data_IF_692598676867
#
_entry.id   IF_692598676867
#
_cell.length_a   1.000
_cell.length_b   1.000
_cell.length_c   1.000
_cell.angle_alpha   90.00
_cell.angle_beta   90.00
_cell.angle_gamma   90.00
#
_symmetry.space_group_name_H-M   'P 1'
#
loop_
_entity.id
_entity.type
_entity.pdbx_description
1 polymer ?
#
# COMPACT_ATOMS: atom_id res chain seq x y z
N UNK A 1 18.17 -30.58 9.81
CA UNK A 1 18.53 -29.74 8.79
C UNK A 1 18.06 -29.12 7.40
N UNK A 2 18.18 -30.79 6.68
CA UNK A 2 16.88 -30.34 5.18
C UNK A 2 15.74 -29.97 5.28
N UNK A 3 15.29 -30.23 6.14
CA UNK A 3 13.83 -29.74 6.01
C UNK A 3 13.33 -28.25 6.30
N UNK A 4 14.20 -27.61 7.42
CA UNK A 4 13.82 -26.23 7.31
C UNK A 4 15.10 -25.31 6.03
N UNK A 5 15.84 -25.77 5.11
CA UNK A 5 16.58 -25.71 4.40
C UNK A 5 15.89 -25.37 3.12
N UNK A 6 14.56 -26.57 2.69
CA UNK A 6 13.72 -26.78 1.77
C UNK A 6 12.18 -25.67 2.31
N UNK A 7 12.12 -25.91 3.38
CA UNK A 7 11.18 -24.79 3.50
C UNK A 7 11.29 -23.37 3.31
N UNK A 8 12.42 -22.82 3.49
CA UNK A 8 13.19 -21.73 3.25
C UNK A 8 13.49 -21.16 1.81
N UNK A 9 13.78 -22.73 1.34
CA UNK A 9 14.47 -22.51 -0.54
C UNK A 9 12.43 -22.04 -1.35
N UNK A 10 11.82 -22.86 -0.74
CA UNK A 10 9.94 -22.73 -1.07
C UNK A 10 9.52 -21.16 -0.74
N UNK A 11 9.42 -20.86 0.77
CA UNK A 11 9.26 -19.29 0.82
C UNK A 11 9.88 -18.34 0.23
N UNK A 12 10.86 -18.41 -0.28
CA UNK A 12 12.09 -17.39 -1.40
C UNK A 12 11.36 -17.17 -3.02
N UNK A 13 10.33 -18.26 -2.75
CA UNK A 13 9.53 -18.03 -4.66
C UNK A 13 8.49 -17.28 -4.29
N UNK A 14 8.07 -16.54 -3.52
CA UNK A 14 6.88 -15.88 -2.74
C UNK A 14 6.96 -15.06 -2.56
N UNK A 15 6.27 -13.99 -3.30
CA UNK A 15 6.10 -12.79 -3.51
C UNK A 15 5.62 -12.14 -2.03
N UNK A 16 5.07 -12.66 -1.10
CA UNK A 16 4.95 -12.82 0.48
C UNK A 16 3.89 -14.44 0.51
N UNK A 17 3.99 -14.11 1.98
CA UNK A 17 3.25 -15.42 2.65
C UNK A 17 2.54 -15.19 3.93
N UNK A 18 1.66 -16.04 4.26
CA UNK A 18 1.11 -16.02 5.73
C UNK A 18 1.52 -17.13 6.45
N UNK A 19 0.73 -16.87 7.55
CA UNK A 19 1.40 -18.48 8.40
C UNK A 19 0.91 -19.69 7.97
N UNK A 20 -0.27 -19.55 7.45
CA UNK A 20 -0.87 -20.39 6.90
C UNK A 20 -0.23 -21.52 5.96
N UNK A 21 0.20 -20.58 4.79
CA UNK A 21 0.98 -21.16 3.71
C UNK A 21 2.32 -21.45 4.64
N UNK A 22 2.95 -20.85 5.04
CA UNK A 22 4.08 -21.77 6.14
C UNK A 22 3.91 -23.41 6.60
N UNK A 23 2.67 -23.19 7.18
CA UNK A 23 2.05 -24.81 7.83
C UNK A 23 1.90 -25.39 6.69
N UNK A 24 0.92 -24.91 5.21
CA UNK A 24 0.80 -25.95 4.66
C UNK A 24 2.55 -26.92 4.18
N UNK A 25 3.34 -25.66 3.35
CA UNK A 25 4.72 -26.01 3.13
C UNK A 25 4.75 -27.10 4.13
N UNK A 26 4.74 -27.07 5.41
CA UNK A 26 5.44 -27.52 6.69
C UNK A 26 5.27 -28.93 6.96
N UNK A 27 3.73 -28.99 6.24
CA UNK A 27 3.16 -30.12 6.37
C UNK A 27 3.07 -31.24 5.05
N UNK A 28 3.56 -30.44 3.96
CA UNK A 28 4.19 -31.45 2.87
C UNK A 28 6.09 -31.68 3.05
N UNK A 29 6.42 -30.94 3.42
CA UNK A 29 7.79 -31.45 4.33
C UNK A 29 7.82 -32.36 5.59
N UNK A 30 6.55 -32.94 5.86
CA UNK A 30 6.76 -33.95 7.11
C UNK A 30 6.75 -33.12 8.63
N UNK A 31 6.59 -32.24 8.55
CA UNK A 31 6.87 -31.12 9.94
C UNK A 31 5.72 -30.65 10.46
N UNK A 32 5.48 -31.03 11.90
CA UNK A 32 4.37 -30.60 13.10
C UNK A 32 4.38 -29.07 13.09
N UNK A 33 3.48 -28.55 12.84
CA UNK A 33 2.53 -27.06 13.50
C UNK A 33 4.19 -26.77 14.37
N UNK A 34 4.09 -27.06 15.44
CA UNK A 34 4.99 -26.47 16.64
C UNK A 34 6.65 -26.28 16.10
N UNK A 35 6.95 -27.23 15.05
CA UNK A 35 8.50 -26.90 14.63
C UNK A 35 8.12 -25.98 13.39
N UNK A 36 7.37 -25.96 12.70
CA UNK A 36 7.05 -24.60 11.42
C UNK A 36 7.32 -23.66 12.16
N UNK A 37 6.92 -22.90 13.46
CA UNK A 37 6.57 -22.33 14.34
C UNK A 37 8.16 -21.58 15.23
N UNK A 38 8.61 -22.77 15.69
CA UNK A 38 10.38 -22.40 15.64
C UNK A 38 11.03 -22.09 14.71
N UNK A 39 10.63 -22.59 13.17
CA UNK A 39 11.40 -22.22 12.21
C UNK A 39 11.06 -20.72 11.84
N UNK A 40 9.92 -20.34 11.94
CA UNK A 40 9.24 -18.51 11.94
C UNK A 40 10.13 -18.39 12.43
N UNK A 41 10.69 -18.19 13.77
CA UNK A 41 10.97 -17.84 14.81
C UNK A 41 12.41 -17.40 14.71
N UNK A 42 13.16 -18.21 14.03
CA UNK A 42 14.57 -19.07 13.81
C UNK A 42 14.65 -17.79 12.35
N UNK A 43 13.90 -17.99 11.11
CA UNK A 43 13.88 -17.17 9.75
C UNK A 43 13.89 -15.51 10.48
N UNK A 44 13.36 -15.39 11.53
CA UNK A 44 13.22 -13.77 11.87
C UNK A 44 13.86 -13.50 12.79
N UNK A 45 15.20 -14.49 13.57
CA UNK A 45 16.36 -13.78 14.22
C UNK A 45 16.89 -13.67 13.20
N UNK A 46 17.47 -14.47 12.51
CA UNK A 46 18.44 -14.67 11.25
C UNK A 46 18.39 -13.57 10.17
N UNK A 47 17.09 -13.19 10.20
CA UNK A 47 16.70 -11.86 8.95
C UNK A 47 16.71 -12.57 7.63
N UNK A 48 15.98 -13.82 7.54
CA UNK A 48 15.94 -15.03 6.57
C UNK A 48 14.35 -14.36 6.25
N UNK A 49 13.48 -14.09 6.66
CA UNK A 49 12.40 -13.49 6.44
C UNK A 49 12.11 -12.26 7.66
N UNK A 50 11.35 -10.96 6.54
CA UNK A 50 11.12 -9.87 7.64
C UNK A 50 9.12 -9.87 7.88
N UNK A 51 8.97 -9.28 8.78
CA UNK A 51 7.90 -9.39 8.80
C UNK A 51 6.83 -8.27 9.04
N UNK A 52 5.64 -8.31 7.79
CA UNK A 52 5.09 -6.82 7.32
C UNK A 52 4.04 -6.55 8.14
N UNK A 53 3.16 -7.49 9.14
CA UNK A 53 2.60 -7.51 10.07
C UNK A 53 2.60 -9.05 10.86
N UNK A 54 1.62 -9.09 11.89
CA UNK A 54 1.61 -10.35 12.47
C UNK A 54 0.58 -11.18 11.55
N UNK A 55 1.76 -12.38 11.34
CA UNK A 55 1.08 -13.66 10.55
C UNK A 55 1.83 -12.69 8.79
N UNK A 56 2.04 -12.13 8.53
CA UNK A 56 2.45 -12.12 7.30
C UNK A 56 3.65 -11.84 7.23
N UNK A 57 4.33 -12.47 6.43
CA UNK A 57 5.98 -12.23 6.31
C UNK A 57 6.37 -12.31 4.64
N UNK A 58 7.69 -11.40 4.38
CA UNK A 58 7.86 -11.71 2.88
C UNK A 58 10.09 -12.48 3.31
N UNK A 59 10.14 -13.32 2.86
CA UNK A 59 11.47 -13.39 2.23
C UNK A 59 12.70 -12.83 2.09
N UNK A 60 13.51 -12.23 2.69
CA UNK A 60 14.57 -11.11 2.76
C UNK A 60 15.26 -11.71 1.04
N UNK A 61 15.46 -12.60 0.42
CA UNK A 61 16.03 -12.71 -1.30
C UNK A 61 14.98 -12.64 -2.09
N UNK A 62 13.34 -12.59 -1.65
CA UNK A 62 12.28 -12.02 -2.52
C UNK A 62 12.29 -10.57 -2.33
N UNK A 63 12.06 -10.10 -1.32
CA UNK A 63 12.39 -8.52 -1.52
C UNK A 63 13.83 -7.72 -1.67
N UNK A 64 14.98 -8.67 -1.58
CA UNK A 64 16.26 -7.57 -2.03
C UNK A 64 16.44 -7.95 -3.62
N UNK A 65 15.65 -8.73 -4.53
CA UNK A 65 15.75 -9.02 -5.82
C UNK A 65 14.27 -7.67 -6.11
N UNK A 66 13.53 -7.07 -5.33
CA UNK A 66 12.22 -6.90 -6.09
C UNK A 66 12.09 -5.27 -5.15
N UNK A 67 13.23 -4.74 -4.23
CA UNK A 67 12.88 -4.12 -3.77
C UNK A 67 12.82 -2.74 -4.38
N UNK A 68 13.23 -2.47 -5.50
CA UNK A 68 13.83 -1.42 -6.32
C UNK A 68 12.12 -0.74 -7.83
N UNK A 69 11.71 -2.12 -7.54
CA UNK A 69 10.66 -2.16 -8.11
C UNK A 69 9.53 -1.71 -7.02
N UNK A 70 8.84 -0.34 -7.44
CA UNK A 70 7.39 0.67 -7.10
C UNK A 70 6.35 -0.66 -6.91
N UNK A 71 5.93 -1.22 -7.93
CA UNK A 71 5.03 -2.13 -7.94
C UNK A 71 5.05 -2.96 -7.29
N UNK A 72 6.28 -3.74 -6.75
CA UNK A 72 6.22 -4.44 -5.92
C UNK A 72 6.27 -3.78 -4.66
N UNK A 73 6.45 -2.70 -4.01
CA UNK A 73 6.66 -2.07 -2.93
C UNK A 73 4.54 -1.55 -2.60
N UNK A 74 4.02 -1.50 -4.01
CA UNK A 74 2.37 -0.97 -3.95
C UNK A 74 1.57 -2.15 -3.53
N UNK A 75 2.07 -3.56 -4.46
CA UNK A 75 1.56 -4.70 -4.43
C UNK A 75 1.55 -5.05 -2.72
N UNK A 76 2.76 -4.80 -2.01
CA UNK A 76 2.72 -5.14 -0.51
C UNK A 76 1.82 -4.13 0.29
N UNK A 77 1.61 -2.89 -0.32
CA UNK A 77 0.58 -2.38 0.65
C UNK A 77 -1.01 -2.78 0.68
N UNK A 78 -1.11 -3.00 -0.60
CA UNK A 78 -2.63 -3.83 -0.61
C UNK A 78 -2.20 -4.80 -0.01
N UNK A 79 -1.44 -5.93 0.18
CA UNK A 79 -1.65 -6.88 1.15
C UNK A 79 -1.67 -6.67 2.63
N UNK A 80 -1.24 -5.78 2.36
CA UNK A 80 -1.04 -5.31 4.11
C UNK A 80 -2.27 -5.16 5.28
N UNK A 81 -3.33 -4.42 4.17
CA UNK A 81 -4.43 -3.85 4.49
C UNK A 81 -5.35 -3.83 3.33
N UNK A 82 -6.24 -4.98 3.23
CA UNK A 82 -7.16 -5.51 2.54
C UNK A 82 -8.54 -5.24 3.28
N UNK A 83 -9.36 -4.25 2.46
CA UNK A 83 -9.50 -3.31 1.02
C UNK A 83 -8.55 -2.34 1.46
N UNK A 84 -7.94 -2.01 0.37
CA UNK A 84 -6.82 -0.86 0.33
C UNK A 84 -6.96 -0.75 -1.05
N UNK A 85 -6.21 0.87 -1.36
CA UNK A 85 -6.11 1.29 -3.04
C UNK A 85 -5.25 2.15 -2.45
N UNK A 86 -4.13 2.36 -3.32
CA UNK A 86 -2.23 3.62 -3.43
C UNK A 86 -3.33 4.90 -3.30
N UNK A 87 -2.87 5.76 -2.93
CA UNK A 87 -3.38 7.00 -2.84
C UNK A 87 -2.52 8.40 -2.66
N UNK A 88 -3.18 9.68 -2.35
CA UNK A 88 -2.63 10.77 -1.57
C UNK A 88 -1.30 10.53 -2.33
N UNK A 89 -0.17 10.81 -1.47
CA UNK A 89 1.26 11.32 -2.37
C UNK A 89 1.80 10.45 -3.28
N UNK A 90 1.61 8.93 -2.89
CA UNK A 90 2.30 8.24 -2.79
C UNK A 90 1.79 7.57 -4.02
N UNK A 91 0.72 7.88 -4.48
CA UNK A 91 -0.39 8.02 -6.01
C UNK A 91 -0.08 9.40 -6.97
N UNK A 92 0.27 10.29 -6.24
CA UNK A 92 0.53 11.77 -6.87
C UNK A 92 2.05 11.74 -7.73
N UNK A 93 3.04 10.81 -6.84
CA UNK A 93 4.50 10.86 -7.28
C UNK A 93 3.98 9.74 -7.89
N UNK A 94 3.41 8.69 -8.63
CA UNK A 94 3.44 7.74 -9.58
C UNK A 94 3.21 8.14 -10.56
N UNK A 95 2.17 9.43 -11.04
CA UNK A 95 1.48 10.09 -11.85
C UNK A 95 2.47 11.17 -12.25
N UNK A 96 3.43 11.38 -11.48
CA UNK A 96 4.48 12.82 -11.97
C UNK A 96 3.88 14.42 -11.50
N UNK A 97 3.03 13.69 -10.51
CA UNK A 97 2.30 15.47 -9.93
C UNK A 97 2.88 16.20 -9.10
N UNK A 98 3.94 15.25 -8.39
CA UNK A 98 4.90 15.96 -7.26
C UNK A 98 6.31 15.67 -7.56
N UNK A 99 7.42 16.34 -7.62
CA UNK A 99 8.59 15.70 -7.75
C UNK A 99 9.75 15.54 -6.56
N UNK A 100 8.67 15.40 -5.52
CA UNK A 100 9.26 15.01 -3.92
C UNK A 100 9.26 13.90 -3.49
N UNK A 101 10.00 12.90 -3.18
CA UNK A 101 9.97 11.52 -2.79
C UNK A 101 9.25 11.30 -1.49
N UNK A 102 8.11 10.55 -1.63
CA UNK A 102 7.46 10.34 -0.48
C UNK A 102 7.25 8.97 0.43
N UNK A 103 7.26 9.31 1.74
CA UNK A 103 7.53 8.43 3.02
C UNK A 103 6.49 8.73 3.56
N UNK A 104 5.42 7.58 4.26
CA UNK A 104 5.41 6.18 3.65
C UNK A 104 4.61 6.24 2.70
N UNK A 105 4.83 5.08 2.09
CA UNK A 105 3.64 4.44 1.04
C UNK A 105 1.93 5.01 1.51
N UNK A 106 0.80 5.63 0.84
CA UNK A 106 0.18 6.02 1.53
C UNK A 106 -0.83 5.62 0.66
N UNK A 107 -1.79 4.90 1.81
CA UNK A 107 -2.95 4.30 0.98
C UNK A 107 -4.46 4.68 1.27
N UNK A 108 -5.16 4.56 1.16
CA UNK A 108 -6.71 4.86 1.73
C UNK A 108 -7.25 3.31 1.46
N UNK A 109 -7.98 3.38 2.64
CA UNK A 109 -8.57 1.90 3.35
C UNK A 109 -10.29 2.04 3.98
N UNK A 110 -11.08 1.53 3.81
CA UNK A 110 -12.17 1.45 4.54
C UNK A 110 -12.28 1.16 6.37
N UNK A 111 -11.20 0.57 6.38
CA UNK A 111 -10.80 -0.13 7.93
C UNK A 111 -10.62 1.02 8.82
N UNK A 112 -10.21 1.35 9.48
CA UNK A 112 -9.56 2.06 10.80
C UNK A 112 -7.79 2.54 10.21
N UNK A 113 -7.67 3.85 10.59
CA UNK A 113 -6.41 4.22 9.87
C UNK A 113 -5.65 3.56 10.60
N UNK A 114 -3.95 3.17 10.58
CA UNK A 114 -3.36 2.62 10.85
C UNK A 114 -2.09 2.74 10.02
N UNK A 115 -0.77 2.73 10.71
CA UNK A 115 0.66 2.93 10.50
C UNK A 115 1.09 1.43 10.40
N UNK A 116 2.24 0.93 9.34
CA UNK A 116 3.16 -0.30 9.88
C UNK A 116 4.77 0.48 9.66
N UNK A 117 5.05 0.04 9.79
CA UNK A 117 6.67 0.23 10.11
C UNK A 117 7.40 -1.02 10.07
N UNK A 118 8.02 -1.38 9.21
CA UNK A 118 8.69 -2.63 8.50
C UNK A 118 10.06 -3.13 8.35
N UNK A 119 10.75 -3.50 8.03
CA UNK A 119 12.01 -3.36 7.59
C UNK A 119 12.10 -3.61 5.95
N UNK A 120 11.03 -3.49 5.37
CA UNK A 120 10.63 -3.49 3.83
C UNK A 120 9.86 -2.45 3.37
N UNK A 121 9.95 -0.82 4.15
CA UNK A 121 9.23 -0.20 4.33
C UNK A 121 8.10 0.00 5.05
N UNK A 122 7.72 1.65 5.05
CA UNK A 122 6.59 2.55 6.26
C UNK A 122 5.52 2.22 4.70
N UNK A 123 4.17 1.99 5.68
CA UNK A 123 3.06 2.07 5.13
C UNK A 123 2.01 3.03 5.68
N UNK A 124 1.20 3.47 5.21
CA UNK A 124 -0.02 4.47 6.00
C UNK A 124 -1.29 4.36 5.34
N UNK A 125 -1.97 3.85 6.50
CA UNK A 125 -3.43 3.80 6.15
C UNK A 125 -3.91 4.80 6.64
N UNK A 126 -4.99 5.51 5.75
CA UNK A 126 -6.23 6.33 6.31
C UNK A 126 -7.29 5.91 5.89
N UNK A 127 -8.99 5.99 7.01
CA UNK A 127 -9.82 5.86 6.90
C UNK A 127 -10.30 6.48 6.07
N UNK A 128 -11.75 6.09 5.05
CA UNK A 128 -12.42 7.06 4.17
C UNK A 128 -13.82 6.54 4.31
N UNK A 129 -14.74 7.29 4.19
CA UNK A 129 -15.96 6.88 4.15
C UNK A 129 -16.63 6.01 3.59
N UNK A 130 -17.33 5.45 3.15
CA UNK A 130 -17.56 4.13 2.00
C UNK A 130 -17.95 4.79 0.91
N UNK A 131 -18.70 5.84 0.87
CA UNK A 131 -19.52 6.41 -0.42
C UNK A 131 -18.33 7.42 -1.27
N UNK A 132 -17.23 7.32 -0.40
CA UNK A 132 -16.06 8.02 -1.12
C UNK A 132 -14.73 6.99 -1.85
N UNK A 133 -15.44 5.27 -1.14
CA UNK A 133 -14.19 4.43 -1.48
C UNK A 133 -14.43 4.30 -3.04
N UNK A 134 -14.24 4.91 -3.85
CA UNK A 134 -14.17 4.61 -5.49
C UNK A 134 -13.25 5.22 -6.42
N UNK A 135 -13.16 5.28 -7.30
CA UNK A 135 -11.94 6.33 -8.60
C UNK A 135 -10.85 5.64 -8.33
N UNK A 136 -10.41 4.19 -8.28
CA UNK A 136 -9.54 3.42 -8.13
C UNK A 136 -9.74 2.40 -9.18
N UNK A 137 -8.29 1.51 -9.95
CA UNK A 137 -8.46 0.83 -10.41
C UNK A 137 -7.42 -0.42 -10.30
N UNK A 138 -7.49 -1.54 -10.58
CA UNK A 138 -6.08 -2.36 -10.89
C UNK A 138 -5.40 -2.09 -12.21
N UNK A 139 -3.78 -1.99 -11.24
CA UNK A 139 -2.78 -1.72 -12.53
C UNK A 139 -2.21 -3.57 -12.66
N UNK A 140 -2.04 -3.67 -13.86
CA UNK A 140 -1.80 -5.07 -14.14
C UNK A 140 -0.08 -5.01 -14.61
N UNK A 141 0.74 -5.81 -13.83
CA UNK A 141 2.06 -6.12 -14.53
C UNK A 141 2.53 -7.29 -13.79
N UNK A 142 4.06 -7.27 -13.30
CA UNK A 142 4.89 -8.09 -12.68
C UNK A 142 4.31 -8.22 -11.43
N UNK A 143 3.93 -6.96 -10.76
CA UNK A 143 3.11 -7.35 -9.37
C UNK A 143 1.54 -6.18 -9.29
N UNK A 144 0.30 -6.93 -9.42
CA UNK A 144 -0.51 -6.31 -9.54
C UNK A 144 -1.05 -5.30 -8.42
N UNK A 145 -1.38 -4.19 -8.28
CA UNK A 145 -1.77 -3.09 -7.14
C UNK A 145 -3.13 -2.19 -7.95
N UNK A 146 -3.96 -2.02 -6.50
CA UNK A 146 -4.86 -0.86 -7.01
C UNK A 146 -4.29 0.49 -6.42
N UNK A 147 -5.09 1.57 -7.16
CA UNK A 147 -4.42 3.08 -6.97
C UNK A 147 -5.17 3.58 -7.54
N UNK A 148 -5.83 4.58 -6.70
CA UNK A 148 -6.12 5.91 -7.04
C UNK A 148 -6.11 6.36 -8.86
N UNK A 149 -7.19 6.85 -9.27
CA UNK A 149 -7.00 8.03 -10.46
C UNK A 149 -6.63 9.21 -9.80
N UNK A 150 -5.28 9.49 -10.67
CA UNK A 150 -5.19 11.30 -10.47
C UNK A 150 -5.70 12.14 -9.48
N UNK A 151 -7.12 12.29 -9.93
CA UNK A 151 -7.93 13.31 -9.46
C UNK A 151 -8.40 12.64 -8.42
N UNK A 152 -8.70 11.57 -7.98
CA UNK A 152 -9.31 10.57 -6.66
C UNK A 152 -7.89 10.69 -5.86
N UNK A 153 -6.35 10.50 -5.98
CA UNK A 153 -5.24 10.80 -5.49
C UNK A 153 -5.60 12.09 -4.73
N UNK A 154 -5.35 13.40 -5.36
CA UNK A 154 -5.60 14.57 -5.20
C UNK A 154 -6.94 14.61 -4.13
N UNK A 155 -7.72 14.20 -4.60
CA UNK A 155 -9.19 14.31 -3.47
C UNK A 155 -8.91 13.72 -2.13
N UNK A 156 -8.34 12.61 -1.98
CA UNK A 156 -8.15 12.09 -1.04
C UNK A 156 -7.27 12.62 0.07
N UNK A 157 -5.70 13.08 -0.69
CA UNK A 157 -5.24 14.21 -0.07
C UNK A 157 -6.01 14.90 0.91
N UNK A 158 -6.35 16.03 0.07
CA UNK A 158 -6.91 17.25 0.48
C UNK A 158 -8.04 16.50 2.00
N UNK A 159 -9.37 15.55 1.03
CA UNK A 159 -10.23 14.72 1.85
C UNK A 159 -9.13 14.77 3.49
N UNK A 160 -8.04 13.90 3.51
CA UNK A 160 -7.28 13.96 4.93
C UNK A 160 -6.83 14.63 5.89
N UNK A 161 -6.53 15.57 5.03
CA UNK A 161 -5.56 17.20 5.18
C UNK A 161 -6.29 18.19 5.85
N UNK A 162 -7.13 18.29 5.00
CA UNK A 162 -8.76 18.81 5.86
C UNK A 162 -9.67 18.68 6.55
N UNK A 163 -9.18 17.62 7.34
CA UNK A 163 -10.37 16.60 8.14
C UNK A 163 -11.41 16.49 7.43
N UNK A 164 -12.00 15.93 6.47
CA UNK A 164 -12.69 15.81 5.20
C UNK A 164 -13.59 17.44 4.97
N UNK A 165 -12.25 18.23 4.63
CA UNK A 165 -13.31 19.49 4.14
C UNK A 165 -14.08 20.11 4.97
N UNK A 166 -13.85 20.18 6.51
CA UNK A 166 -14.63 20.64 7.67
C UNK A 166 -13.89 22.28 7.49
N UNK A 167 -14.79 23.34 7.29
CA UNK A 167 -14.03 24.83 7.15
C UNK A 167 -13.78 25.17 6.17
N UNK A 168 -13.38 24.22 5.18
CA UNK A 168 -13.17 24.84 3.82
C UNK A 168 -13.74 24.72 3.05
N UNK A 169 -14.05 26.48 2.83
CA UNK A 169 -15.15 26.86 1.25
C UNK A 169 -14.26 26.50 0.15
N UNK A 170 -15.57 25.76 -1.11
CA UNK A 170 -15.39 25.33 -1.98
C UNK A 170 -14.12 26.37 -3.26
N UNK A 171 -14.16 27.39 -3.22
CA UNK A 171 -13.34 28.58 -3.75
C UNK A 171 -12.08 28.91 -3.47
N UNK A 172 -11.65 28.49 -1.86
CA UNK A 172 -10.34 28.24 -1.24
C UNK A 172 -9.65 27.10 -1.82
N UNK A 173 -10.57 25.67 -2.43
CA UNK A 173 -9.53 24.25 -2.88
C UNK A 173 -8.59 24.76 -3.66
N UNK A 174 -8.47 25.53 -4.81
CA UNK A 174 -7.67 26.04 -5.85
C UNK A 174 -6.85 25.96 -4.76
N UNK A 175 -6.70 27.10 -4.04
CA UNK A 175 -5.77 27.89 -2.81
C UNK A 175 -4.74 26.54 -2.14
N UNK A 176 -5.43 25.71 -1.89
CA UNK A 176 -4.89 24.51 -1.24
C UNK A 176 -4.06 23.74 -2.13
N UNK A 177 -4.25 23.61 -3.10
CA UNK A 177 -3.80 22.63 -4.13
C UNK A 177 -2.08 23.54 -4.31
N UNK A 178 -2.89 24.68 -4.46
CA UNK A 178 -1.44 25.46 -4.86
C UNK A 178 -0.24 26.01 -3.95
N UNK A 179 -1.13 25.76 -2.80
CA UNK A 179 0.04 25.36 -1.41
C UNK A 179 0.67 24.05 -1.19
N UNK A 180 0.28 23.14 -1.79
CA UNK A 180 0.57 21.76 -1.73
C UNK A 180 1.71 21.65 -3.04
N UNK A 181 1.96 22.70 -3.79
CA UNK A 181 2.69 22.24 -4.87
C UNK A 181 2.69 21.47 -6.05
N UNK A 182 1.17 21.40 -6.23
CA UNK A 182 0.79 19.98 -6.99
C UNK A 182 0.93 20.75 -8.09
N UNK A 183 0.86 19.95 -9.14
CA UNK A 183 0.75 20.93 -10.96
C UNK A 183 -0.54 20.06 -10.75
N UNK A 184 -1.85 20.37 -10.92
CA UNK A 184 -2.98 20.16 -11.32
C UNK A 184 -2.96 20.13 -12.89
N UNK A 185 -2.79 21.05 -13.54
CA UNK A 185 -2.32 21.42 -14.99
C UNK A 185 -1.33 20.52 -15.71
N UNK A 186 -0.76 19.45 -15.37
CA UNK A 186 -0.77 18.04 -15.67
C UNK A 186 -1.55 17.07 -15.91
N UNK A 187 -2.49 17.59 -15.33
CA UNK A 187 -3.40 16.35 -15.22
C UNK A 187 -4.09 16.82 -16.78
N UNK A 188 -4.68 15.52 -17.18
CA UNK A 188 -5.64 15.24 -18.47
C UNK A 188 -6.84 16.33 -18.05
N UNK A 189 -7.61 17.13 -18.77
CA UNK A 189 -8.83 17.62 -18.48
C UNK A 189 -9.90 16.70 -18.00
N UNK A 190 -10.48 15.64 -18.57
CA UNK A 190 -10.60 14.71 -17.72
C UNK A 190 -10.84 14.63 -16.39
N UNK A 191 -9.52 14.49 -15.92
CA UNK A 191 -9.39 13.84 -14.45
C UNK A 191 -9.55 15.53 -13.47
N UNK A 192 -8.81 16.75 -14.04
CA UNK A 192 -9.41 17.69 -13.54
C UNK A 192 -10.71 18.21 -13.04
N UNK A 193 -11.20 17.81 -14.65
CA UNK A 193 -12.97 18.00 -14.05
C UNK A 193 -13.82 16.75 -13.09
N UNK A 194 -13.28 15.72 -13.27
CA UNK A 194 -13.32 14.70 -12.15
C UNK A 194 -13.32 14.99 -10.54
N UNK A 195 -12.21 15.69 -10.57
CA UNK A 195 -11.61 15.95 -8.99
C UNK A 195 -12.83 17.31 -8.24
N UNK A 196 -12.85 18.48 -9.19
CA UNK A 196 -13.81 19.64 -9.04
C UNK A 196 -15.32 18.86 -8.83
N UNK A 197 -15.64 17.89 -9.66
CA UNK A 197 -16.87 17.02 -9.42
C UNK A 197 -16.89 16.08 -7.89
N UNK A 198 -16.01 15.55 -7.73
CA UNK A 198 -16.29 15.29 -6.30
C UNK A 198 -15.80 16.16 -5.06
N UNK A 199 -15.14 17.45 -5.12
CA UNK A 199 -15.28 18.17 -4.52
C UNK A 199 -16.18 18.86 -4.04
N UNK A 200 -17.04 19.12 -5.34
CA UNK A 200 -18.75 19.75 -5.43
C UNK A 200 -19.77 18.84 -4.52
N UNK A 201 -19.80 17.29 -4.80
CA UNK A 201 -20.45 15.91 -3.88
C UNK A 201 -20.06 16.44 -2.61
N UNK A 202 -19.03 17.47 -1.87
CA UNK A 202 -18.97 17.24 -0.65
C UNK A 202 -19.94 18.45 -0.11
N UNK A 203 -20.10 19.37 -0.79
CA UNK A 203 -21.22 20.45 -0.30
C UNK A 203 -22.38 20.69 -0.61
N UNK A 204 -23.17 19.23 -1.37
CA UNK A 204 -24.26 19.09 -1.54
C UNK A 204 -24.57 17.87 -0.70
#
# INVERSE_FOLDING_TARGET
MKSKKNLLEQLKLLPYFDKNTVYQLGKQLGLKDSKVDTYISRFLKYKEIFQLKRGLYVSASFFEKNKNDISYSFYLANIIRTPSYISSWAALQYYNLITESTYPISSTTLKVTRNYQTKVGNFSYQSIKKDFFSNFFLVNGKFNFYIASPSKALFDLLYFRTYQFRGVKIENVKILVEELRIDIDEMDKTEQDKFYLMIKKLYE
#
